data_IF_691223745749
#
_entry.id   IF_691223745749
#
_cell.length_a   1.000
_cell.length_b   1.000
_cell.length_c   1.000
_cell.angle_alpha   90.00
_cell.angle_beta   90.00
_cell.angle_gamma   90.00
#
_symmetry.space_group_name_H-M   'P 1'
#
loop_
_entity.id
_entity.type
_entity.pdbx_description
1 polymer ?
#
# COMPACT_ATOMS: atom_id res chain seq x y z
N UNK A 1 15.23 2.42 24.25
CA UNK A 1 15.13 1.15 23.40
C UNK A 1 15.62 1.23 21.79
N UNK A 2 15.07 2.43 21.43
CA UNK A 2 16.00 3.14 19.94
C UNK A 2 17.13 3.03 19.81
N UNK A 3 18.08 3.41 21.20
CA UNK A 3 19.58 3.93 21.21
C UNK A 3 19.99 2.43 20.88
N UNK A 4 19.82 1.38 21.46
CA UNK A 4 20.08 0.17 21.41
C UNK A 4 20.34 -0.46 20.25
N UNK A 5 19.32 -0.67 19.22
CA UNK A 5 19.03 -0.78 17.91
C UNK A 5 20.74 -0.19 17.23
N UNK A 6 20.91 0.80 17.00
CA UNK A 6 21.68 1.23 16.42
C UNK A 6 23.49 1.28 17.20
N UNK A 7 23.64 0.89 18.18
CA UNK A 7 25.05 0.23 18.47
C UNK A 7 25.09 -0.99 18.14
N UNK A 8 23.97 -2.14 18.22
CA UNK A 8 24.45 -3.84 17.64
C UNK A 8 24.57 -3.43 16.24
N UNK A 9 24.52 -2.40 15.14
CA UNK A 9 24.48 -2.83 13.70
C UNK A 9 25.45 -2.17 13.49
N UNK A 10 26.62 -1.55 14.09
CA UNK A 10 28.06 -0.97 14.01
C UNK A 10 29.13 -2.10 14.85
N UNK A 11 28.68 -3.30 15.51
CA UNK A 11 29.50 -4.54 15.91
C UNK A 11 30.51 -4.45 14.48
N UNK A 12 31.63 -4.71 14.76
CA UNK A 12 32.43 -5.33 13.83
C UNK A 12 31.96 -7.49 13.92
N UNK A 13 32.58 -7.77 13.33
CA UNK A 13 32.30 -9.09 13.03
C UNK A 13 33.18 -10.25 14.21
N UNK A 14 34.10 -9.36 14.19
CA UNK A 14 35.56 -9.77 15.34
C UNK A 14 34.66 -9.60 16.86
N UNK A 15 34.36 -8.37 17.31
CA UNK A 15 33.60 -8.32 18.45
C UNK A 15 32.34 -8.94 19.02
N UNK A 16 31.51 -10.10 17.61
CA UNK A 16 30.56 -10.18 18.23
C UNK A 16 30.71 -11.69 18.70
N UNK A 17 30.19 -11.95 20.07
CA UNK A 17 29.89 -13.63 20.40
C UNK A 17 29.14 -14.86 19.48
N UNK A 18 29.80 -15.73 19.80
CA UNK A 18 29.43 -16.90 18.73
C UNK A 18 28.02 -17.19 18.63
N UNK A 19 27.40 -16.97 19.60
CA UNK A 19 25.45 -16.93 19.14
C UNK A 19 25.61 -15.86 18.05
N UNK A 20 25.83 -14.95 18.55
CA UNK A 20 25.65 -13.56 17.27
C UNK A 20 26.19 -14.03 16.30
N UNK A 21 27.64 -14.52 15.95
CA UNK A 21 27.95 -15.22 14.52
C UNK A 21 26.94 -16.11 14.17
N UNK A 22 26.53 -17.14 15.11
CA UNK A 22 26.10 -17.83 14.44
C UNK A 22 24.51 -17.76 13.93
N UNK A 23 23.90 -16.68 14.61
CA UNK A 23 22.34 -16.32 14.55
C UNK A 23 22.76 -15.08 13.13
N UNK A 24 23.88 -14.31 12.91
CA UNK A 24 23.97 -13.44 11.67
C UNK A 24 24.07 -14.68 10.06
N UNK A 25 24.79 -15.80 9.99
CA UNK A 25 25.14 -17.05 9.47
C UNK A 25 23.62 -17.47 8.94
N UNK A 26 22.71 -17.37 10.09
CA UNK A 26 21.73 -18.56 9.47
C UNK A 26 21.00 -16.85 9.12
N UNK A 27 21.10 -16.30 9.32
CA UNK A 27 20.03 -15.06 9.06
C UNK A 27 20.34 -14.67 6.94
N UNK A 28 21.77 -14.57 7.07
CA UNK A 28 22.57 -14.78 5.65
C UNK A 28 22.11 -15.92 5.07
N UNK A 29 21.73 -17.19 5.02
CA UNK A 29 21.61 -18.42 4.52
C UNK A 29 20.30 -18.50 4.07
N UNK A 30 19.10 -17.94 5.04
CA UNK A 30 17.62 -17.63 5.02
C UNK A 30 17.85 -16.87 3.65
N UNK A 31 18.56 -15.62 3.69
CA UNK A 31 18.08 -14.78 2.66
C UNK A 31 18.64 -15.06 1.41
N UNK A 32 20.12 -15.48 1.34
CA UNK A 32 20.11 -16.31 0.18
C UNK A 32 19.14 -17.54 -0.62
N UNK A 33 18.79 -17.95 0.86
CA UNK A 33 17.75 -19.54 0.30
C UNK A 33 16.31 -18.43 -0.35
N UNK A 34 15.83 -17.50 0.20
CA UNK A 34 14.77 -17.17 0.11
C UNK A 34 14.66 -16.36 -1.89
N UNK A 35 16.02 -15.34 -1.56
CA UNK A 35 16.40 -14.91 -3.06
C UNK A 35 16.12 -16.03 -4.18
N UNK A 36 17.05 -17.28 -3.72
CA UNK A 36 17.24 -18.65 -5.22
C UNK A 36 15.69 -18.80 -5.04
N UNK A 37 15.03 -19.18 -4.29
CA UNK A 37 13.70 -19.29 -4.02
C UNK A 37 12.39 -18.70 -4.72
N UNK A 38 12.57 -17.62 -4.42
CA UNK A 38 11.72 -16.49 -4.37
C UNK A 38 11.64 -15.24 -5.15
N UNK A 39 12.96 -15.06 -5.62
CA UNK A 39 13.65 -14.26 -6.30
C UNK A 39 13.60 -12.61 -5.11
N UNK A 40 13.57 -13.16 -3.61
CA UNK A 40 13.40 -11.26 -3.00
C UNK A 40 14.10 -12.46 -1.94
N UNK A 41 14.43 -11.55 -1.40
CA UNK A 41 15.19 -12.34 -0.07
C UNK A 41 14.19 -12.32 1.36
N UNK A 42 13.51 -11.05 1.65
CA UNK A 42 12.37 -11.12 2.30
C UNK A 42 10.93 -10.86 2.15
N UNK A 43 10.33 -11.42 2.67
CA UNK A 43 8.60 -10.97 2.59
C UNK A 43 8.09 -9.56 2.15
N UNK A 44 9.23 -8.47 2.64
CA UNK A 44 8.44 -7.01 2.40
C UNK A 44 9.08 -6.77 1.02
N UNK A 45 10.38 -7.26 0.45
CA UNK A 45 10.50 -6.78 -0.92
C UNK A 45 9.03 -7.69 -1.98
N UNK A 46 9.23 -8.75 -1.23
CA UNK A 46 8.24 -9.34 -1.92
C UNK A 46 6.72 -9.04 -2.42
N UNK A 47 6.28 -8.95 -0.81
CA UNK A 47 5.09 -8.21 -0.76
C UNK A 47 5.08 -6.59 -1.82
N UNK A 48 5.67 -5.71 -1.78
CA UNK A 48 6.23 -4.61 -1.87
C UNK A 48 6.06 -4.28 -3.68
N UNK A 49 6.95 -5.64 -4.46
CA UNK A 49 6.38 -5.79 -5.66
C UNK A 49 5.60 -6.69 -6.13
N UNK A 50 5.12 -7.56 -5.52
CA UNK A 50 4.02 -8.32 -6.03
C UNK A 50 2.49 -8.49 -5.47
N UNK A 51 2.36 -7.09 -4.52
CA UNK A 51 1.18 -6.34 -3.93
C UNK A 51 0.73 -5.48 -3.79
N UNK A 52 1.94 -4.58 -4.34
CA UNK A 52 2.01 -3.33 -4.31
C UNK A 52 1.75 -2.19 -3.03
N UNK A 53 1.71 -3.24 -2.06
CA UNK A 53 1.38 -2.83 -0.45
C UNK A 53 1.94 -3.65 0.38
N UNK A 54 2.55 -2.74 1.83
CA UNK A 54 3.22 -3.63 2.51
C UNK A 54 3.03 -4.57 3.17
N UNK A 55 1.64 -4.11 3.86
CA UNK A 55 0.49 -5.59 4.38
C UNK A 55 -0.42 -5.56 4.00
N UNK A 56 -1.20 -7.05 4.61
CA UNK A 56 -2.63 -7.15 4.00
C UNK A 56 -3.83 -5.95 4.40
N UNK A 57 -4.72 -6.57 2.83
CA UNK A 57 -6.12 -5.13 3.58
C UNK A 57 -6.77 -5.43 5.12
N UNK A 58 -7.04 -4.16 5.52
CA UNK A 58 -7.45 -4.16 6.44
C UNK A 58 -8.60 -3.51 6.68
N UNK A 59 -9.83 -3.70 7.66
CA UNK A 59 -11.21 -3.26 7.96
C UNK A 59 -11.63 -3.00 6.43
N UNK A 60 -11.66 -4.21 6.59
CA UNK A 60 -12.20 -4.67 5.01
C UNK A 60 -13.80 -4.57 5.00
N UNK A 61 -14.94 -4.70 4.23
CA UNK A 61 -16.09 -4.83 3.88
C UNK A 61 -16.90 -4.52 2.57
N UNK A 62 -17.92 -5.44 2.45
CA UNK A 62 -18.56 -5.53 1.58
C UNK A 62 -20.17 -5.16 1.34
N UNK A 63 -20.28 -4.45 0.53
CA UNK A 63 -21.77 -4.14 -0.08
C UNK A 63 -22.07 -3.91 -1.47
N UNK A 64 -22.41 -5.26 -2.44
CA UNK A 64 -23.45 -5.60 -2.87
C UNK A 64 -21.63 -6.10 -3.94
N UNK A 65 -21.69 -5.15 -4.82
CA UNK A 65 -19.92 -5.53 -6.00
C UNK A 65 -18.51 -4.81 -5.59
N UNK A 66 -19.42 -3.78 -4.52
CA UNK A 66 -17.92 -3.22 -4.01
C UNK A 66 -16.81 -3.47 -2.56
N UNK A 67 -16.27 -2.87 -2.55
CA UNK A 67 -15.23 -3.60 -1.31
C UNK A 67 -14.51 -2.36 -1.23
N UNK A 68 -14.61 -2.66 0.07
CA UNK A 68 -13.97 -1.47 0.82
C UNK A 68 -12.71 -1.89 1.65
N UNK A 69 -11.45 -1.25 1.53
CA UNK A 69 -10.52 -1.94 2.53
C UNK A 69 -8.76 -0.72 2.60
N UNK A 70 -8.49 -0.96 3.55
CA UNK A 70 -7.17 -0.34 3.50
C UNK A 70 -5.95 -0.99 3.22
N UNK A 71 -4.95 0.00 2.49
CA UNK A 71 -3.79 -0.69 2.21
C UNK A 71 -2.88 0.25 3.14
N UNK A 72 -1.24 -0.31 3.01
CA UNK A 72 -0.27 0.50 3.56
C UNK A 72 0.21 1.47 2.67
N UNK A 73 -0.02 2.44 2.63
CA UNK A 73 1.11 3.21 1.57
C UNK A 73 0.76 3.67 -0.14
N UNK A 74 0.09 2.68 0.06
CA UNK A 74 -0.29 2.41 -1.86
C UNK A 74 -1.63 1.67 -1.98
N UNK A 75 -2.09 1.87 -3.56
CA UNK A 75 -3.02 0.64 -3.70
C UNK A 75 -2.37 -0.55 -3.84
N UNK A 76 -3.55 -1.65 -4.13
CA UNK A 76 -2.88 -3.28 -4.64
C UNK A 76 -3.24 -3.10 -5.74
N UNK A 77 -2.07 -2.28 -6.98
CA UNK A 77 -2.49 -2.46 -8.20
C UNK A 77 -1.93 -3.61 -8.70
N UNK A 78 -1.13 -4.30 -8.47
CA UNK A 78 -0.90 -5.80 -9.17
C UNK A 78 -1.98 -6.68 -8.59
N UNK A 79 -1.70 -6.61 -7.69
CA UNK A 79 -3.39 -7.69 -6.96
C UNK A 79 -4.26 -7.71 -7.91
N UNK A 80 -5.23 -6.19 -7.98
CA UNK A 80 -6.33 -5.88 -8.97
C UNK A 80 -6.21 -6.02 -10.66
N UNK A 81 -4.71 -5.82 -10.85
CA UNK A 81 -4.27 -6.60 -12.37
C UNK A 81 -4.16 -7.99 -12.42
N UNK A 82 -3.66 -8.99 -11.50
CA UNK A 82 -3.59 -10.23 -11.52
C UNK A 82 -5.25 -10.53 -11.81
N UNK A 83 -6.20 -9.59 -10.85
CA UNK A 83 -7.55 -10.83 -10.66
C UNK A 83 -8.28 -10.13 -11.78
N UNK A 84 -7.87 -9.24 -12.77
CA UNK A 84 -8.07 -8.96 -13.95
C UNK A 84 -7.91 -9.78 -15.24
N UNK A 85 -6.71 -10.31 -14.96
CA UNK A 85 -6.63 -11.38 -15.75
C UNK A 85 -7.00 -12.99 -15.68
N UNK A 86 -7.22 -13.22 -14.63
CA UNK A 86 -8.21 -14.19 -13.95
C UNK A 86 -9.72 -14.08 -14.27
N UNK A 87 -9.99 -13.18 -14.14
CA UNK A 87 -11.52 -12.95 -14.43
C UNK A 87 -11.53 -11.60 -15.66
N UNK A 88 -11.49 -12.41 -17.07
CA UNK A 88 -10.84 -11.46 -17.95
C UNK A 88 -12.55 -10.61 -18.55
N UNK A 89 -13.82 -11.08 -18.31
CA UNK A 89 -14.59 -10.61 -18.49
C UNK A 89 -15.39 -9.69 -17.36
N UNK A 90 -14.89 -9.22 -16.28
CA UNK A 90 -14.94 -8.45 -15.64
C UNK A 90 -13.98 -7.02 -15.16
N UNK A 91 -14.55 -5.95 -15.42
CA UNK A 91 -13.77 -4.78 -15.14
C UNK A 91 -13.67 -4.34 -13.57
N UNK A 92 -12.30 -4.50 -12.83
CA UNK A 92 -11.93 -4.09 -12.24
C UNK A 92 -12.24 -2.68 -11.79
N UNK A 93 -12.71 -1.49 -11.18
CA UNK A 93 -13.01 -0.32 -10.96
C UNK A 93 -12.19 0.15 -9.29
N UNK A 94 -10.98 0.81 -9.34
CA UNK A 94 -10.87 1.03 -7.95
C UNK A 94 -10.48 3.02 -7.88
N UNK A 95 -11.25 3.34 -7.04
CA UNK A 95 -11.07 4.38 -6.28
C UNK A 95 -10.08 4.33 -4.89
N UNK A 96 -9.06 5.31 -5.06
CA UNK A 96 -8.52 5.46 -3.94
C UNK A 96 -8.19 6.80 -2.98
N UNK A 97 -7.75 7.09 -1.83
CA UNK A 97 -7.19 8.44 -1.23
C UNK A 97 -6.66 7.84 -0.11
N UNK A 98 -5.86 8.76 0.21
CA UNK A 98 -4.48 8.38 1.11
C UNK A 98 -5.40 9.38 2.47
N UNK A 99 -4.39 9.08 3.51
CA UNK A 99 -4.81 9.95 4.87
C UNK A 99 -4.65 11.38 4.81
N UNK A 100 -3.59 11.63 4.07
CA UNK A 100 -3.32 13.04 3.81
C UNK A 100 -4.25 13.53 2.88
N UNK A 101 -5.65 14.12 3.23
CA UNK A 101 -6.57 14.09 2.21
C UNK A 101 -6.51 14.66 1.17
N UNK A 102 -6.72 14.85 -0.13
CA UNK A 102 -6.63 15.80 -1.26
C UNK A 102 -5.50 15.53 -1.77
N UNK A 103 -4.13 14.67 -1.41
CA UNK A 103 -3.07 13.99 -1.93
C UNK A 103 -3.08 12.31 -2.60
N UNK A 104 -2.23 12.03 -2.94
CA UNK A 104 -2.80 10.37 -3.48
C UNK A 104 -3.71 10.29 -3.27
N UNK A 105 -4.52 10.68 -4.38
CA UNK A 105 -6.73 10.18 -4.48
C UNK A 105 -6.26 10.12 -6.15
N UNK A 106 -7.53 8.96 -6.43
CA UNK A 106 -7.58 9.08 -7.85
C UNK A 106 -8.44 8.01 -7.91
N UNK A 107 -8.03 7.64 -8.97
CA UNK A 107 -9.15 6.18 -10.16
C UNK A 107 -8.31 5.37 -11.13
N UNK A 108 -8.34 4.05 -11.20
CA UNK A 108 -7.94 3.39 -12.17
C UNK A 108 -9.09 2.18 -12.59
N UNK A 109 -8.61 1.27 -13.50
CA UNK A 109 -9.68 0.04 -13.71
C UNK A 109 -8.91 -0.42 -14.56
N UNK A 110 -9.11 -1.81 -14.47
CA UNK A 110 -7.72 -2.85 -15.46
C UNK A 110 -9.53 -4.18 -16.08
N UNK A 111 -8.78 -4.51 -16.70
CA UNK A 111 -9.66 -5.52 -17.85
C UNK A 111 -8.91 -6.56 -18.68
N UNK A 112 -9.13 -7.44 -18.40
CA UNK A 112 -8.26 -8.50 -18.97
C UNK A 112 -6.70 -8.16 -18.99
N UNK A 113 -5.85 -7.97 -17.95
CA UNK A 113 -5.04 -7.99 -17.35
C UNK A 113 -4.01 -6.12 -17.69
N UNK A 114 -4.90 -5.63 -18.58
CA UNK A 114 -4.64 -4.15 -19.08
C UNK A 114 -5.67 -3.15 -18.25
N UNK A 115 -4.75 -1.74 -18.03
CA UNK A 115 -5.57 -0.60 -17.27
C UNK A 115 -5.96 -0.25 -18.81
N UNK A 116 -7.25 -0.03 -18.24
CA UNK A 116 -8.32 0.55 -19.30
C UNK A 116 -8.36 2.08 -19.17
N UNK A 117 -7.84 2.14 -17.80
CA UNK A 117 -8.45 3.87 -17.09
C UNK A 117 -6.98 4.23 -15.99
N UNK A 118 -6.85 5.32 -15.97
CA UNK A 118 -6.11 6.10 -14.91
C UNK A 118 -6.66 7.84 -14.80
N UNK A 119 -7.10 8.32 -13.59
CA UNK A 119 -6.90 9.66 -13.51
C UNK A 119 -6.06 9.74 -12.03
N UNK A 120 -5.01 10.59 -11.86
CA UNK A 120 -4.63 11.14 -10.46
C UNK A 120 -5.13 12.59 -10.47
N UNK A 121 -5.65 13.10 -9.70
CA UNK A 121 -6.74 13.88 -8.58
C UNK A 121 -5.84 14.86 -7.89
N UNK A 122 -5.05 14.30 -7.33
CA UNK A 122 -4.17 14.65 -6.37
C UNK A 122 -4.25 16.36 -6.67
N UNK A 123 -4.50 17.29 -5.33
CA UNK A 123 -4.38 18.86 -5.53
C UNK A 123 -5.68 19.24 -6.19
N UNK A 124 -6.48 18.65 -6.71
CA UNK A 124 -8.02 19.17 -7.39
C UNK A 124 -9.22 19.08 -6.31
N UNK A 125 -9.76 19.70 -6.91
CA UNK A 125 -11.29 19.94 -6.05
C UNK A 125 -12.47 18.45 -6.35
N UNK A 126 -11.96 18.18 -7.32
CA UNK A 126 -12.79 16.79 -7.61
C UNK A 126 -11.55 15.76 -6.72
N UNK A 127 -10.56 15.38 -6.65
CA UNK A 127 -9.76 14.50 -5.89
C UNK A 127 -9.68 15.12 -4.28
N UNK A 128 -10.53 16.19 -4.02
CA UNK A 128 -10.55 16.13 -2.44
C UNK A 128 -12.18 15.65 -2.16
N UNK A 129 -12.95 16.20 -3.22
CA UNK A 129 -14.41 15.77 -2.93
C UNK A 129 -14.31 14.19 -2.88
N UNK A 130 -13.85 13.61 -3.65
CA UNK A 130 -13.43 12.12 -3.88
C UNK A 130 -12.62 11.29 -2.00
N UNK A 131 -11.78 12.16 -1.78
CA UNK A 131 -11.19 11.65 -0.62
C UNK A 131 -11.92 12.21 0.35
N UNK A 132 -13.05 12.73 0.90
CA UNK A 132 -13.51 13.08 1.82
C UNK A 132 -15.16 12.15 1.78
N UNK A 133 -15.15 11.45 0.47
CA UNK A 133 -16.27 10.67 0.44
C UNK A 133 -15.66 9.36 0.44
N UNK A 134 -14.73 8.80 0.07
CA UNK A 134 -13.96 7.59 0.21
C UNK A 134 -13.86 7.55 1.70
N UNK A 135 -13.22 8.22 2.91
CA UNK A 135 -12.68 8.99 4.48
C UNK A 135 -13.79 8.70 4.96
N UNK A 136 -15.26 8.93 4.66
CA UNK A 136 -16.28 9.48 5.18
C UNK A 136 -16.19 10.25 6.39
N UNK A 137 -15.57 11.42 5.35
CA UNK A 137 -15.03 13.37 6.12
C UNK A 137 -16.18 13.98 5.97
N UNK A 138 -17.68 13.75 5.24
CA UNK A 138 -18.44 14.86 4.75
C UNK A 138 -19.22 15.93 6.31
N UNK A 139 -18.46 15.19 7.55
CA UNK A 139 -19.07 16.12 8.89
C UNK A 139 -17.88 16.97 9.06
N UNK A 140 -16.97 16.89 8.67
CA UNK A 140 -15.64 17.68 8.76
C UNK A 140 -15.12 18.95 7.45
N UNK A 141 -16.31 18.68 6.42
CA UNK A 141 -16.22 19.80 5.11
C UNK A 141 -17.17 19.89 5.08
N UNK A 142 -17.33 21.14 4.14
CA UNK A 142 -18.25 21.74 3.61
C UNK A 142 -18.11 21.93 2.19
N UNK A 143 -19.23 21.76 1.11
CA UNK A 143 -18.89 22.31 -0.37
C UNK A 143 -19.57 23.97 -0.85
N UNK A 144 -18.84 24.78 -0.71
CA UNK A 144 -19.49 26.51 -0.66
C UNK A 144 -18.57 27.13 -2.15
N UNK A 145 -19.17 27.26 -3.01
CA UNK A 145 -19.04 28.51 -4.22
C UNK A 145 -18.00 27.42 -5.34
N UNK A 146 -18.21 26.23 -5.34
CA UNK A 146 -17.61 25.15 -6.28
C UNK A 146 -16.39 24.54 -5.51
N UNK A 147 -16.48 24.87 -4.26
CA UNK A 147 -14.99 24.38 -3.39
C UNK A 147 -15.54 23.52 -2.28
N UNK A 148 -14.21 22.72 -2.06
CA UNK A 148 -14.65 21.77 -0.32
C UNK A 148 -13.40 22.92 0.39
N UNK A 149 -14.55 23.33 1.30
CA UNK A 149 -13.71 23.73 2.90
C UNK A 149 -13.68 23.02 3.87
N UNK A 150 -12.90 23.05 4.49
CA UNK A 150 -12.94 23.03 6.30
C UNK A 150 -13.75 23.39 6.75
N UNK A 151 -14.45 22.93 7.52
CA UNK A 151 -15.51 23.88 8.39
C UNK A 151 -14.44 24.37 9.75
N UNK A 152 -15.20 25.74 10.16
CA UNK A 152 -14.56 26.29 11.24
C UNK A 152 -14.99 25.31 12.03
N UNK A 153 -14.31 25.47 13.39
CA UNK A 153 -14.55 24.84 15.16
C UNK A 153 -15.30 26.12 15.40
#
# INVERSE_FOLDING_TARGET
>A
SKSESREEVCKTWDSLTQEEKDNRLLFGAKYFTNTMRYGFPTWYEWRTQNWGAKWNACNSSKSGNIIFFGTAWSTPEPIIKALSVKYPDVTFEVEYADEDVGNNVGSYSYKSGEQIHFIEMSGSQQGLGLAISLLGLETYFEFVDGQYRRKKE
#
